data_IF_894518290467
#
_entry.id   IF_894518290467
#
_cell.length_a   1.000
_cell.length_b   1.000
_cell.length_c   1.000
_cell.angle_alpha   90.00
_cell.angle_beta   90.00
_cell.angle_gamma   90.00
#
_symmetry.space_group_name_H-M   'P 1'
#
loop_
_entity.id
_entity.type
_entity.pdbx_description
1 polymer ?
#
# COMPACT_ATOMS: atom_id res chain seq x y z
N UNK A 1 28.50 -40.36 38.65
CA UNK A 1 28.22 -41.47 39.30
C UNK A 1 29.14 -42.37 39.85
N UNK A 2 29.86 -42.40 41.07
CA UNK A 2 31.63 -42.54 41.65
C UNK A 2 31.09 -44.29 41.65
N UNK A 3 32.24 -45.07 41.34
CA UNK A 3 31.85 -46.56 41.60
C UNK A 3 31.70 -46.92 42.86
N UNK A 4 30.95 -48.12 43.68
CA UNK A 4 31.25 -48.68 44.38
C UNK A 4 32.22 -48.99 45.33
N UNK A 5 32.23 -48.48 46.49
CA UNK A 5 33.00 -49.58 47.60
C UNK A 5 32.74 -50.40 47.74
N UNK A 6 34.03 -51.22 47.79
CA UNK A 6 33.56 -52.61 48.11
C UNK A 6 33.99 -52.68 49.16
N UNK A 7 33.60 -53.27 50.03
CA UNK A 7 33.57 -53.09 51.89
C UNK A 7 34.30 -54.83 51.58
N UNK A 8 35.47 -54.97 52.51
CA UNK A 8 36.03 -55.88 52.46
C UNK A 8 36.56 -56.20 54.46
N UNK A 9 35.66 -56.86 54.88
CA UNK A 9 35.66 -57.25 56.32
C UNK A 9 37.28 -57.19 56.68
N UNK A 10 36.83 -56.62 57.91
CA UNK A 10 37.91 -57.12 59.15
C UNK A 10 37.72 -58.85 59.96
N UNK A 11 38.80 -58.89 60.35
CA UNK A 11 38.19 -60.29 61.47
C UNK A 11 38.96 -62.07 60.29
N UNK A 12 40.11 -62.01 60.47
CA UNK A 12 40.95 -63.47 60.81
C UNK A 12 42.20 -63.01 61.56
N UNK A 13 42.43 -62.14 62.72
CA UNK A 13 43.83 -62.62 63.32
C UNK A 13 43.54 -64.16 63.60
N UNK A 14 44.08 -64.45 62.71
CA UNK A 14 45.72 -65.66 63.69
C UNK A 14 46.51 -64.79 64.41
N UNK A 15 47.31 -65.49 65.48
CA UNK A 15 48.18 -64.98 66.10
C UNK A 15 49.61 -65.08 65.34
N UNK A 16 50.05 -64.29 64.59
CA UNK A 16 51.05 -64.27 63.90
C UNK A 16 52.38 -64.16 65.42
N UNK A 17 53.17 -65.43 65.73
CA UNK A 17 54.38 -66.06 66.53
C UNK A 17 55.00 -64.64 66.98
N UNK A 18 55.51 -64.17 67.59
CA UNK A 18 56.23 -63.36 67.93
C UNK A 18 57.48 -64.07 67.66
N UNK A 19 57.91 -63.23 66.32
CA UNK A 19 59.44 -64.40 65.86
C UNK A 19 60.27 -63.53 67.13
N UNK A 20 60.90 -64.75 67.98
CA UNK A 20 61.77 -64.55 68.57
C UNK A 20 62.85 -63.47 67.65
N UNK A 21 63.57 -62.98 68.45
CA UNK A 21 64.40 -61.84 68.12
C UNK A 21 65.87 -62.45 67.79
N UNK A 22 66.39 -62.33 66.72
CA UNK A 22 66.82 -63.43 65.88
C UNK A 22 68.48 -62.98 66.67
N UNK A 23 68.68 -63.82 68.15
CA UNK A 23 69.63 -63.65 68.84
C UNK A 23 70.46 -65.11 68.55
N UNK A 24 71.26 -64.76 68.52
CA UNK A 24 72.73 -66.23 68.34
C UNK A 24 72.94 -66.55 69.37
N UNK A 25 73.24 -67.43 70.33
CA UNK A 25 73.64 -68.19 71.20
C UNK A 25 74.89 -67.18 71.36
N UNK A 26 75.67 -66.60 72.40
CA UNK A 26 77.31 -66.33 72.44
C UNK A 26 78.34 -66.80 71.66
N UNK A 27 78.23 -68.16 71.57
CA UNK A 27 79.38 -68.65 71.25
C UNK A 27 79.10 -69.01 69.51
N UNK A 28 77.74 -69.33 69.17
CA UNK A 28 77.29 -68.88 67.91
C UNK A 28 77.76 -67.78 67.04
N UNK A 29 77.71 -66.78 67.88
CA UNK A 29 77.54 -65.47 67.59
C UNK A 29 79.32 -64.88 67.07
N UNK A 30 80.03 -65.42 68.62
CA UNK A 30 81.76 -64.93 68.13
C UNK A 30 82.18 -66.17 67.06
N UNK A 31 81.68 -67.11 66.84
CA UNK A 31 82.33 -68.28 65.74
C UNK A 31 81.83 -67.72 64.73
N UNK A 32 80.89 -67.38 64.14
CA UNK A 32 80.01 -66.70 62.93
C UNK A 32 81.12 -65.05 62.90
N UNK A 33 81.42 -63.96 63.66
CA UNK A 33 81.92 -62.79 63.69
C UNK A 33 83.39 -63.19 63.95
N UNK A 34 83.95 -64.42 63.80
CA UNK A 34 85.54 -64.84 63.82
C UNK A 34 86.06 -65.19 62.02
N UNK A 35 84.61 -65.78 61.63
CA UNK A 35 84.63 -66.42 59.81
C UNK A 35 84.66 -64.71 58.93
N UNK A 36 83.83 -63.53 59.69
CA UNK A 36 83.38 -62.74 59.24
C UNK A 36 84.63 -62.49 59.37
N UNK A 37 85.49 -61.85 60.42
CA UNK A 37 86.60 -61.07 60.33
C UNK A 37 87.55 -61.75 59.02
N UNK A 38 87.58 -62.87 59.33
CA UNK A 38 88.59 -63.38 58.22
C UNK A 38 87.68 -63.12 56.93
N UNK A 39 86.66 -63.20 56.62
CA UNK A 39 86.49 -62.94 55.17
C UNK A 39 86.66 -61.78 54.69
N UNK A 40 86.44 -60.67 55.75
CA UNK A 40 86.91 -59.26 55.56
C UNK A 40 88.27 -58.99 55.13
N UNK A 41 88.95 -59.80 56.16
CA UNK A 41 90.51 -60.13 55.99
C UNK A 41 90.49 -60.17 54.30
N UNK A 42 90.08 -61.05 53.93
CA UNK A 42 90.44 -61.57 52.64
C UNK A 42 89.86 -61.30 51.51
N UNK A 43 88.79 -60.79 51.66
CA UNK A 43 88.03 -59.59 51.02
C UNK A 43 89.38 -58.19 50.63
N UNK A 44 89.83 -57.91 51.23
CA UNK A 44 90.53 -57.01 51.49
C UNK A 44 91.60 -56.99 51.16
N UNK A 45 92.29 -58.38 50.87
CA UNK A 45 93.91 -58.56 50.57
C UNK A 45 93.59 -58.83 49.28
N UNK A 46 92.04 -59.70 48.74
CA UNK A 46 91.97 -59.33 47.33
C UNK A 46 91.84 -58.36 46.33
N UNK A 47 91.60 -57.34 47.57
CA UNK A 47 91.05 -56.09 46.51
C UNK A 47 92.63 -54.84 46.89
N UNK A 48 94.01 -55.49 47.83
CA UNK A 48 94.78 -54.71 47.56
C UNK A 48 95.87 -55.37 46.95
N UNK A 49 95.65 -56.33 46.31
CA UNK A 49 96.54 -57.71 45.78
C UNK A 49 96.06 -57.64 43.96
N UNK A 50 95.26 -57.21 43.91
CA UNK A 50 94.16 -56.69 42.71
C UNK A 50 95.18 -55.31 41.84
N UNK A 51 96.50 -55.43 41.28
CA UNK A 51 96.96 -54.47 40.92
C UNK A 51 96.53 -53.97 39.58
N UNK A 52 96.11 -55.22 38.97
CA UNK A 52 95.98 -54.42 37.51
C UNK A 52 94.36 -53.62 37.48
N UNK A 53 93.17 -54.35 38.26
CA UNK A 53 91.87 -54.01 38.28
C UNK A 53 92.01 -52.51 38.76
N UNK A 54 92.87 -51.89 39.77
CA UNK A 54 93.53 -51.15 40.63
C UNK A 54 93.71 -50.08 39.52
N UNK A 55 94.91 -50.43 39.21
CA UNK A 55 95.30 -49.41 37.81
C UNK A 55 94.41 -48.75 36.80
N UNK A 56 93.41 -50.13 36.03
CA UNK A 56 92.51 -50.03 35.59
C UNK A 56 91.22 -48.97 35.85
N UNK A 57 90.40 -49.01 36.67
CA UNK A 57 89.84 -48.31 37.83
C UNK A 57 90.41 -46.96 37.56
N UNK A 58 91.68 -46.57 38.35
CA UNK A 58 92.09 -45.76 38.01
C UNK A 58 92.08 -44.55 36.66
N UNK A 59 92.52 -45.21 35.91
CA UNK A 59 92.53 -44.98 34.30
C UNK A 59 91.04 -44.72 34.16
N UNK A 60 90.03 -45.16 34.39
CA UNK A 60 88.46 -45.03 34.15
C UNK A 60 88.01 -43.76 35.23
N UNK A 61 88.83 -43.48 36.43
CA UNK A 61 88.28 -42.56 37.01
C UNK A 61 88.66 -41.34 36.98
N UNK A 62 90.27 -41.34 36.00
CA UNK A 62 91.14 -40.60 35.80
C UNK A 62 90.69 -39.22 35.95
N UNK A 63 89.87 -39.00 35.10
CA UNK A 63 88.91 -37.70 35.04
C UNK A 63 88.42 -36.95 36.04
N UNK A 64 87.84 -38.10 36.63
CA UNK A 64 86.91 -37.72 38.22
C UNK A 64 88.26 -37.39 39.50
N UNK A 65 89.27 -37.76 39.10
CA UNK A 65 90.20 -37.99 40.34
C UNK A 65 90.64 -36.79 39.55
N UNK A 66 91.08 -36.42 38.29
CA UNK A 66 91.71 -35.01 38.06
C UNK A 66 90.72 -33.98 38.06
N UNK A 67 89.24 -34.15 38.29
CA UNK A 67 87.93 -32.97 38.55
C UNK A 67 88.15 -32.34 40.15
N UNK A 68 88.57 -34.00 40.93
CA UNK A 68 88.60 -33.49 42.62
C UNK A 68 89.64 -32.93 42.96
N UNK A 69 91.36 -33.26 42.32
CA UNK A 69 92.41 -32.80 42.48
C UNK A 69 92.07 -31.21 42.14
N UNK A 70 91.81 -30.32 41.30
CA UNK A 70 91.24 -29.08 41.09
C UNK A 70 89.79 -28.68 41.60
N UNK A 71 89.35 -29.01 42.58
CA UNK A 71 88.33 -28.79 43.29
C UNK A 71 87.05 -28.35 43.12
N UNK A 72 86.61 -28.92 41.49
CA UNK A 72 85.37 -29.05 40.82
C UNK A 72 84.50 -29.71 41.13
N UNK A 73 83.13 -28.81 41.76
CA UNK A 73 82.36 -29.39 41.87
C UNK A 73 81.64 -30.25 41.24
N UNK A 74 81.15 -31.64 41.57
CA UNK A 74 80.46 -32.65 40.86
C UNK A 74 79.16 -32.92 41.42
N UNK A 75 78.07 -33.30 40.10
CA UNK A 75 76.61 -33.03 40.07
C UNK A 75 76.53 -34.62 41.01
N UNK A 76 75.30 -33.97 42.00
CA UNK A 76 75.07 -35.03 42.74
C UNK A 76 74.30 -36.02 41.59
N UNK A 77 74.88 -37.42 41.88
CA UNK A 77 74.47 -38.29 40.77
C UNK A 77 73.13 -38.56 42.03
N UNK A 78 71.82 -38.74 40.96
CA UNK A 78 70.51 -39.06 41.99
C UNK A 78 70.16 -40.74 41.24
N UNK A 79 70.77 -41.22 40.53
CA UNK A 79 70.74 -42.41 39.89
C UNK A 79 71.92 -43.18 39.72
N UNK A 80 72.52 -44.53 39.67
CA UNK A 80 73.52 -45.20 39.57
C UNK A 80 73.34 -45.42 38.13
N UNK A 81 72.49 -45.04 37.02
CA UNK A 81 72.58 -44.87 35.72
C UNK A 81 72.89 -44.14 34.72
N UNK A 82 72.51 -42.57 35.90
CA UNK A 82 72.78 -41.41 34.90
C UNK A 82 73.93 -41.19 34.09
N UNK A 83 74.93 -41.19 34.36
CA UNK A 83 76.22 -41.62 33.60
C UNK A 83 76.13 -42.62 32.51
N UNK A 84 75.22 -43.10 32.68
CA UNK A 84 75.62 -44.67 31.33
C UNK A 84 74.70 -43.89 30.09
N UNK A 85 75.54 -44.29 28.99
CA UNK A 85 74.84 -44.34 27.88
C UNK A 85 74.01 -46.27 26.76
N UNK A 86 72.93 -45.73 27.40
CA UNK A 86 72.29 -46.97 27.01
C UNK A 86 72.46 -48.19 25.74
N UNK A 87 73.43 -47.04 24.91
CA UNK A 87 73.65 -48.06 23.94
C UNK A 87 75.38 -48.24 24.28
N UNK A 88 75.60 -48.49 25.06
CA UNK A 88 76.92 -48.63 25.62
C UNK A 88 77.36 -49.75 26.94
N UNK A 89 76.81 -50.51 26.70
CA UNK A 89 76.54 -50.92 28.15
C UNK A 89 77.68 -52.35 28.49
N UNK A 90 78.62 -52.82 27.22
CA UNK A 90 79.09 -53.76 27.35
C UNK A 90 80.66 -52.73 27.42
N UNK A 91 80.93 -51.36 27.59
CA UNK A 91 81.66 -50.64 28.01
C UNK A 91 82.74 -51.41 29.43
N UNK A 92 83.87 -51.54 29.32
CA UNK A 92 84.85 -51.98 30.42
C UNK A 92 84.72 -51.07 31.64
N UNK A 93 84.38 -49.66 31.36
CA UNK A 93 84.26 -48.90 32.74
C UNK A 93 83.36 -49.13 33.24
N UNK A 94 81.97 -49.27 32.34
CA UNK A 94 80.36 -49.80 33.56
C UNK A 94 80.68 -50.89 34.09
N UNK A 95 81.22 -52.26 33.70
CA UNK A 95 82.02 -53.43 34.56
C UNK A 95 82.77 -53.17 35.22
N UNK A 96 83.54 -52.59 35.28
CA UNK A 96 84.33 -52.01 36.66
C UNK A 96 83.47 -50.73 37.56
N UNK A 97 82.89 -49.79 37.00
CA UNK A 97 82.37 -49.23 38.32
C UNK A 97 81.33 -50.03 38.87
N UNK A 98 80.15 -50.96 38.39
CA UNK A 98 79.38 -51.92 38.63
C UNK A 98 79.95 -52.82 39.80
N UNK A 99 81.25 -53.70 39.41
CA UNK A 99 81.95 -54.66 40.03
C UNK A 99 82.17 -54.17 41.08
N UNK A 100 82.84 -53.05 41.02
CA UNK A 100 83.42 -52.28 42.17
C UNK A 100 82.20 -51.61 43.39
N UNK A 101 81.25 -51.17 42.57
CA UNK A 101 79.77 -50.87 44.11
C UNK A 101 79.23 -51.94 44.43
N UNK A 102 79.08 -53.49 43.86
CA UNK A 102 78.74 -54.33 44.33
C UNK A 102 79.80 -54.75 44.89
N UNK A 103 80.98 -55.05 45.11
CA UNK A 103 81.72 -55.31 46.19
C UNK A 103 81.51 -54.33 47.38
N UNK A 104 81.76 -52.97 47.25
CA UNK A 104 81.38 -51.96 48.50
C UNK A 104 80.13 -52.11 49.28
N UNK A 105 78.77 -52.82 48.04
CA UNK A 105 78.39 -53.09 49.18
C UNK A 105 77.76 -54.16 49.54
N UNK A 106 78.52 -55.38 49.25
CA UNK A 106 78.96 -56.65 50.06
C UNK A 106 79.80 -56.28 51.00
N UNK A 107 80.99 -55.72 50.72
CA UNK A 107 81.92 -55.54 52.03
C UNK A 107 81.24 -54.42 53.32
N UNK A 108 80.33 -53.77 52.90
CA UNK A 108 79.80 -52.25 53.91
C UNK A 108 78.43 -53.59 54.52
N UNK A 109 77.74 -54.57 53.71
CA UNK A 109 77.01 -55.12 54.66
C UNK A 109 77.68 -56.31 55.40
N UNK A 110 78.48 -57.08 54.87
CA UNK A 110 79.27 -57.70 55.78
C UNK A 110 80.00 -57.33 57.07
N UNK A 111 80.59 -55.95 56.83
CA UNK A 111 81.10 -55.50 57.84
C UNK A 111 80.05 -54.99 58.79
N UNK A 112 78.88 -54.53 58.22
CA UNK A 112 77.91 -54.06 59.66
C UNK A 112 77.02 -55.43 60.06
N UNK A 113 77.31 -56.49 59.31
CA UNK A 113 76.77 -57.48 60.24
C UNK A 113 78.02 -58.02 60.80
N UNK A 114 79.18 -57.85 61.12
CA UNK A 114 80.13 -58.16 61.76
C UNK A 114 79.88 -57.58 63.47
N UNK A 115 79.57 -56.13 62.89
CA UNK A 115 79.50 -54.99 63.98
C UNK A 115 78.26 -55.11 65.10
N UNK A 116 77.44 -55.74 64.06
CA UNK A 116 75.81 -56.06 65.08
C UNK A 116 76.42 -57.78 65.39
N UNK A 117 76.81 -58.38 65.25
CA UNK A 117 76.82 -59.43 65.78
C UNK A 117 77.91 -59.71 66.94
N UNK A 118 79.02 -58.67 66.50
CA UNK A 118 79.73 -58.75 68.01
C UNK A 118 78.97 -57.72 68.86
N UNK A 119 78.30 -56.90 68.71
CA UNK A 119 77.80 -55.94 69.71
C UNK A 119 76.19 -56.35 70.52
N UNK A 120 75.44 -56.92 69.02
CA UNK A 120 73.96 -56.97 69.45
C UNK A 120 73.69 -58.48 69.56
N UNK A 121 74.91 -59.44 68.96
CA UNK A 121 74.06 -60.61 68.71
C UNK A 121 73.30 -60.89 67.54
N UNK A 122 72.79 -60.27 66.67
CA UNK A 122 71.82 -60.56 65.76
C UNK A 122 71.84 -60.02 64.41
N UNK A 123 71.22 -60.31 63.48
CA UNK A 123 71.43 -60.30 62.28
C UNK A 123 70.54 -59.89 61.31
N UNK A 124 69.82 -58.49 61.94
CA UNK A 124 68.63 -57.53 61.40
C UNK A 124 69.16 -57.02 60.41
N UNK A 125 70.55 -56.45 60.67
CA UNK A 125 70.70 -55.62 59.39
C UNK A 125 70.91 -56.38 58.30
N UNK A 126 71.46 -57.58 58.08
CA UNK A 126 71.29 -58.53 57.06
C UNK A 126 70.22 -58.72 56.53
N UNK A 127 69.01 -58.92 57.24
CA UNK A 127 67.92 -59.04 57.04
C UNK A 127 67.06 -57.91 56.17
N UNK A 128 67.58 -56.66 56.73
CA UNK A 128 67.17 -55.49 56.16
C UNK A 128 68.26 -55.40 55.03
N UNK A 129 69.18 -55.58 54.46
CA UNK A 129 69.52 -55.59 53.78
C UNK A 129 69.01 -56.54 52.01
N UNK A 130 68.60 -57.88 52.89
CA UNK A 130 68.36 -58.83 51.92
C UNK A 130 66.81 -58.31 51.41
N UNK A 131 65.94 -57.60 52.37
CA UNK A 131 64.76 -57.01 52.06
C UNK A 131 65.13 -56.08 50.82
N UNK A 132 65.90 -55.33 51.12
CA UNK A 132 66.20 -54.00 50.39
C UNK A 132 66.33 -54.87 48.76
N UNK A 133 67.12 -55.79 48.46
CA UNK A 133 67.67 -56.36 47.51
C UNK A 133 65.97 -56.93 46.78
N UNK A 134 65.01 -57.94 47.68
CA UNK A 134 63.99 -58.34 47.02
C UNK A 134 63.39 -56.96 46.92
N UNK A 135 63.13 -55.62 47.51
CA UNK A 135 62.06 -55.53 47.32
C UNK A 135 62.63 -54.26 45.71
N UNK A 136 63.89 -53.97 45.60
CA UNK A 136 64.78 -53.42 44.52
C UNK A 136 63.90 -54.50 43.03
N UNK A 137 64.52 -55.90 43.00
CA UNK A 137 63.66 -56.94 42.25
C UNK A 137 62.52 -56.74 41.77
N UNK A 138 62.07 -56.34 42.92
CA UNK A 138 59.77 -56.65 42.73
C UNK A 138 59.69 -55.25 41.95
N UNK A 139 60.42 -54.15 42.61
CA UNK A 139 60.01 -52.55 41.22
C UNK A 139 60.71 -52.85 40.11
N UNK A 140 61.97 -54.02 39.91
CA UNK A 140 62.31 -53.76 38.54
C UNK A 140 61.48 -54.65 37.60
N UNK A 141 60.61 -55.62 38.39
CA UNK A 141 59.61 -56.62 37.74
C UNK A 141 58.04 -55.93 37.50
N UNK A 142 57.62 -55.25 38.35
CA UNK A 142 56.75 -53.97 38.15
C UNK A 142 56.84 -53.34 37.37
N UNK A 143 58.40 -52.26 37.10
CA UNK A 143 58.53 -51.80 36.20
C UNK A 143 58.71 -51.84 34.98
N UNK A 144 58.69 -53.45 34.63
CA UNK A 144 59.14 -54.05 33.38
C UNK A 144 57.62 -54.43 32.62
N UNK A 145 56.66 -54.94 33.73
CA UNK A 145 55.00 -55.10 33.19
C UNK A 145 54.64 -53.37 32.59
N UNK A 146 54.87 -52.85 33.53
CA UNK A 146 54.12 -51.33 33.78
C UNK A 146 54.60 -50.87 31.88
N UNK A 147 56.02 -51.09 31.88
CA UNK A 147 56.79 -50.25 30.41
C UNK A 147 56.17 -51.06 29.47
N UNK A 148 55.97 -52.51 29.28
CA UNK A 148 55.22 -53.29 28.61
C UNK A 148 53.72 -52.94 28.53
N UNK A 149 52.89 -53.14 29.57
CA UNK A 149 51.03 -51.98 29.14
C UNK A 149 51.54 -50.78 28.39
N UNK A 150 52.10 -49.79 28.97
CA UNK A 150 52.77 -48.12 28.00
C UNK A 150 52.80 -48.62 26.83
N UNK A 151 53.55 -49.43 26.54
CA UNK A 151 53.84 -49.33 25.06
C UNK A 151 52.47 -49.84 24.37
N UNK A 152 51.60 -50.36 24.73
CA UNK A 152 50.57 -51.22 24.17
C UNK A 152 49.54 -50.38 24.01
N UNK A 153 48.95 -49.03 25.40
CA UNK A 153 48.19 -48.37 25.54
C UNK A 153 48.95 -47.29 24.29
N UNK A 154 50.25 -47.14 24.13
CA UNK A 154 50.56 -46.01 23.50
C UNK A 154 50.78 -46.37 21.95
N UNK A 155 50.43 -47.56 21.43
CA UNK A 155 50.14 -48.47 20.61
C UNK A 155 48.50 -48.12 19.87
N UNK A 156 47.45 -48.10 20.46
CA UNK A 156 46.12 -47.77 20.67
C UNK A 156 45.63 -46.62 20.82
N UNK A 157 46.39 -45.89 21.13
CA UNK A 157 46.17 -44.84 21.48
C UNK A 157 46.35 -44.21 20.13
N UNK A 158 47.98 -44.36 19.83
CA UNK A 158 47.75 -43.80 17.92
C UNK A 158 47.31 -44.34 16.97
N UNK A 159 46.56 -45.38 17.46
CA UNK A 159 45.66 -45.92 16.28
C UNK A 159 44.40 -45.16 16.12
N UNK A 160 43.89 -44.90 17.74
CA UNK A 160 42.80 -43.70 17.48
C UNK A 160 43.08 -42.70 17.27
N UNK A 161 44.16 -42.45 17.55
CA UNK A 161 44.48 -40.61 17.02
C UNK A 161 44.17 -40.88 15.41
N UNK A 162 45.01 -41.98 14.92
CA UNK A 162 44.98 -42.27 13.45
C UNK A 162 43.40 -41.94 12.65
N UNK A 163 42.85 -42.69 13.39
CA UNK A 163 41.37 -43.07 13.16
C UNK A 163 40.20 -42.05 13.31
N UNK A 164 40.65 -41.21 13.97
CA UNK A 164 40.08 -39.78 14.62
C UNK A 164 40.08 -39.11 13.85
N UNK A 165 41.26 -39.15 13.26
CA UNK A 165 41.87 -37.97 11.83
C UNK A 165 41.07 -38.67 10.48
N UNK A 166 41.39 -39.74 10.45
CA UNK A 166 40.80 -39.99 9.10
C UNK A 166 38.95 -39.80 9.68
N UNK A 167 38.34 -40.15 10.41
CA UNK A 167 36.80 -39.54 10.60
C UNK A 167 36.47 -38.33 10.35
N UNK A 168 37.44 -37.23 11.11
CA UNK A 168 37.02 -35.98 11.12
C UNK A 168 37.71 -35.59 9.55
N UNK A 169 38.65 -36.46 8.49
CA UNK A 169 38.76 -35.74 7.63
C UNK A 169 37.70 -35.96 6.42
N UNK A 170 36.58 -37.16 6.79
CA UNK A 170 35.90 -37.82 5.90
C UNK A 170 34.47 -36.76 6.41
N UNK A 171 33.94 -36.59 7.74
CA UNK A 171 32.88 -35.85 7.78
C UNK A 171 33.54 -34.48 7.43
N UNK A 172 34.34 -33.64 7.52
CA UNK A 172 34.43 -32.72 6.72
C UNK A 172 34.55 -32.28 5.12
N UNK A 173 34.75 -33.44 4.85
CA UNK A 173 33.90 -33.74 3.09
C UNK A 173 32.87 -33.69 3.00
N UNK A 174 32.03 -34.45 3.61
CA UNK A 174 30.68 -35.05 3.64
C UNK A 174 29.91 -33.57 4.21
N UNK A 175 30.68 -32.52 5.12
CA UNK A 175 29.82 -31.64 5.39
C UNK A 175 30.16 -30.60 4.28
N UNK A 176 31.10 -30.23 3.63
CA UNK A 176 31.49 -29.75 2.49
C UNK A 176 30.84 -29.72 1.41
N UNK A 177 30.49 -31.18 1.12
CA UNK A 177 29.47 -31.01 0.13
C UNK A 177 28.18 -30.91 0.18
N UNK A 178 27.80 -31.02 1.27
CA UNK A 178 26.53 -30.75 1.67
C UNK A 178 25.94 -29.20 1.81
N UNK A 179 27.32 -28.52 2.52
CA UNK A 179 27.41 -27.31 2.01
C UNK A 179 27.36 -26.75 0.59
N UNK A 180 27.83 -27.09 -0.15
CA UNK A 180 28.03 -26.95 -1.74
C UNK A 180 26.34 -27.17 -2.46
N UNK A 181 26.27 -28.21 -2.19
CA UNK A 181 24.43 -28.46 -2.39
C UNK A 181 23.15 -27.20 -1.75
N UNK A 182 23.48 -27.06 -0.56
CA UNK A 182 22.72 -26.09 -0.14
C UNK A 182 23.19 -24.69 -0.63
N UNK A 183 24.21 -24.64 -1.04
CA UNK A 183 24.27 -23.30 -1.62
C UNK A 183 24.00 -23.04 -3.09
N UNK A 184 24.37 -24.35 -4.11
CA UNK A 184 23.77 -24.55 -5.21
C UNK A 184 21.65 -24.29 -4.96
N UNK A 185 21.28 -25.15 -4.30
CA UNK A 185 19.99 -24.76 -3.95
C UNK A 185 19.26 -23.56 -3.64
N UNK A 186 20.47 -22.57 -2.72
CA UNK A 186 19.54 -21.22 -2.45
C UNK A 186 20.30 -20.72 -3.78
N UNK A 187 21.02 -20.37 -5.03
CA UNK A 187 21.02 -19.96 -5.74
C UNK A 187 19.87 -19.65 -6.82
N UNK A 188 19.94 -21.39 -7.01
CA UNK A 188 18.44 -22.03 -7.67
C UNK A 188 17.59 -21.28 -7.33
N UNK A 189 16.99 -21.21 -6.02
CA UNK A 189 15.83 -20.52 -5.46
C UNK A 189 15.81 -19.27 -5.96
N UNK A 190 16.77 -18.20 -5.51
CA UNK A 190 16.90 -16.56 -5.84
C UNK A 190 16.74 -16.95 -7.31
N UNK A 191 17.36 -17.35 -8.20
CA UNK A 191 17.29 -17.40 -10.06
C UNK A 191 15.64 -17.58 -9.98
N UNK A 192 15.11 -18.55 -9.99
CA UNK A 192 13.66 -18.85 -10.13
C UNK A 192 12.90 -17.90 -9.09
N UNK A 193 12.79 -17.54 -8.25
CA UNK A 193 12.24 -16.07 -7.56
C UNK A 193 12.45 -14.96 -8.26
N UNK A 194 13.83 -14.59 -8.74
CA UNK A 194 13.67 -13.46 -9.99
C UNK A 194 12.92 -13.61 -11.15
N UNK A 195 13.19 -14.90 -11.67
CA UNK A 195 12.42 -15.04 -13.07
C UNK A 195 11.16 -15.66 -12.70
N UNK A 196 10.43 -15.53 -11.59
CA UNK A 196 9.11 -15.35 -11.36
C UNK A 196 8.57 -14.26 -11.23
N UNK A 197 9.18 -13.50 -10.32
CA UNK A 197 8.98 -12.30 -10.32
C UNK A 197 9.09 -11.22 -11.68
N UNK A 198 9.55 -11.47 -12.45
CA UNK A 198 10.19 -10.59 -13.78
C UNK A 198 8.97 -11.34 -14.88
N UNK A 199 8.63 -12.42 -14.55
CA UNK A 199 7.54 -12.91 -15.25
C UNK A 199 6.31 -12.16 -14.79
N UNK A 200 5.42 -11.94 -13.39
CA UNK A 200 4.70 -11.46 -12.86
C UNK A 200 4.44 -9.69 -13.64
N UNK A 201 5.95 -9.73 -13.36
CA UNK A 201 5.90 -7.31 -13.72
C UNK A 201 5.65 -7.90 -14.98
N UNK A 202 5.92 -8.53 -16.23
CA UNK A 202 5.58 -8.65 -17.18
C UNK A 202 4.16 -8.54 -17.80
N UNK A 203 3.67 -9.84 -17.37
CA UNK A 203 2.30 -10.18 -17.39
C UNK A 203 1.56 -9.33 -16.79
N UNK A 204 1.84 -8.28 -15.62
CA UNK A 204 1.01 -7.67 -14.98
C UNK A 204 0.94 -5.85 -16.22
N UNK A 205 2.34 -5.90 -16.63
CA UNK A 205 2.19 -4.54 -17.78
C UNK A 205 1.59 -5.34 -18.86
N UNK A 206 1.79 -6.19 -19.57
CA UNK A 206 0.99 -6.38 -20.53
C UNK A 206 -0.63 -6.89 -20.14
N UNK A 207 -1.07 -7.11 -19.32
CA UNK A 207 -2.20 -7.14 -18.79
C UNK A 207 -3.11 -5.49 -18.58
N UNK A 208 -2.20 -4.78 -18.09
CA UNK A 208 -2.60 -3.07 -18.00
C UNK A 208 -2.46 -2.36 -18.99
N UNK A 209 -1.93 -2.75 -20.25
CA UNK A 209 -2.14 -2.46 -20.93
C UNK A 209 -3.02 -2.55 -22.03
N UNK A 210 -3.28 -4.37 -21.91
CA UNK A 210 -4.35 -4.42 -22.54
C UNK A 210 -6.00 -4.04 -22.06
N UNK A 211 -6.09 -3.69 -20.74
CA UNK A 211 -6.96 -3.08 -20.11
C UNK A 211 -7.33 -1.26 -20.32
N UNK A 212 -6.05 -0.94 -20.99
CA UNK A 212 -6.44 0.66 -21.09
C UNK A 212 -6.46 0.40 -22.60
N UNK A 213 -5.90 -0.03 -23.39
CA UNK A 213 -6.66 -0.18 -24.88
C UNK A 213 -8.12 -0.64 -24.93
N UNK A 214 -8.67 -1.65 -24.33
CA UNK A 214 -9.75 -1.70 -24.33
C UNK A 214 -10.69 -0.68 -23.88
N UNK A 215 -10.21 -0.19 -22.80
CA UNK A 215 -11.24 1.16 -22.17
C UNK A 215 -11.01 2.12 -23.38
N UNK A 216 -10.24 2.41 -24.03
CA UNK A 216 -10.10 3.54 -24.69
C UNK A 216 -10.76 3.22 -25.77
N UNK A 217 -10.64 2.32 -26.12
CA UNK A 217 -11.34 2.01 -27.89
C UNK A 217 -13.12 1.98 -27.32
N UNK A 218 -13.49 1.63 -25.64
CA UNK A 218 -15.04 1.39 -25.98
C UNK A 218 -15.05 3.28 -25.63
N UNK A 219 -13.99 3.93 -24.61
CA UNK A 219 -14.03 5.73 -24.72
C UNK A 219 -14.36 6.22 -26.02
N UNK A 220 -13.39 5.92 -26.73
CA UNK A 220 -13.39 6.61 -28.03
C UNK A 220 -14.51 6.24 -29.50
N UNK A 221 -15.24 5.29 -28.68
CA UNK A 221 -16.34 4.98 -29.84
C UNK A 221 -17.34 5.87 -29.10
N UNK A 222 -17.73 6.03 -27.79
CA UNK A 222 -18.34 6.63 -27.09
C UNK A 222 -18.23 8.39 -27.10
N UNK A 223 -17.17 8.60 -27.69
CA UNK A 223 -16.75 9.78 -27.82
C UNK A 223 -17.33 10.12 -29.26
N UNK A 224 -16.77 9.05 -30.00
CA UNK A 224 -17.28 9.59 -31.90
C UNK A 224 -19.48 9.25 -31.92
N UNK A 225 -20.01 9.04 -30.88
CA UNK A 225 -21.23 8.89 -30.67
C UNK A 225 -22.02 9.95 -30.50
N UNK A 226 -21.00 10.38 -29.05
CA UNK A 226 -21.45 11.94 -28.73
C UNK A 226 -21.07 12.91 -29.92
N UNK A 227 -20.16 13.27 -30.23
CA UNK A 227 -19.58 14.10 -31.58
C UNK A 227 -20.21 14.27 -32.43
N UNK A 228 -21.25 12.71 -32.89
CA UNK A 228 -21.81 12.90 -33.71
C UNK A 228 -23.42 13.49 -33.75
N UNK A 229 -23.86 13.32 -32.25
CA UNK A 229 -24.94 13.62 -31.75
C UNK A 229 -25.04 15.54 -32.02
N UNK A 230 -23.50 15.23 -31.32
CA UNK A 230 -23.34 17.23 -31.19
C UNK A 230 -23.83 17.69 -32.87
N UNK A 231 -23.08 17.20 -33.51
CA UNK A 231 -23.14 17.78 -34.99
C UNK A 231 -24.79 17.69 -35.61
N UNK A 232 -25.60 17.18 -35.18
CA UNK A 232 -26.86 16.48 -35.23
C UNK A 232 -27.61 17.84 -34.77
N UNK A 233 -27.36 17.88 -33.42
CA UNK A 233 -28.14 19.07 -32.56
C UNK A 233 -27.88 20.38 -33.14
N UNK A 234 -26.80 20.78 -33.81
CA UNK A 234 -25.98 22.04 -34.40
C UNK A 234 -27.08 22.17 -35.83
N UNK A 235 -27.18 21.06 -36.30
CA UNK A 235 -27.58 21.21 -37.60
C UNK A 235 -29.35 21.46 -37.77
N UNK A 236 -29.58 20.52 -36.33
CA UNK A 236 -31.32 20.35 -35.99
C UNK A 236 -31.69 22.46 -35.82
N UNK A 237 -30.34 23.15 -34.53
CA UNK A 237 -30.38 24.03 -34.50
C UNK A 237 -30.84 25.54 -35.38
N UNK A 238 -29.94 25.07 -36.42
CA UNK A 238 -29.74 25.62 -37.45
C UNK A 238 -31.08 25.82 -38.43
N UNK A 239 -31.41 24.27 -39.17
CA UNK A 239 -32.87 24.35 -39.73
C UNK A 239 -33.96 25.11 -39.29
N UNK A 240 -34.15 24.62 -37.67
CA UNK A 240 -34.93 25.24 -36.70
C UNK A 240 -35.03 26.81 -36.60
N UNK A 241 -34.11 27.99 -36.71
CA UNK A 241 -33.80 28.64 -36.68
C UNK A 241 -34.26 29.14 -38.35
N UNK A 242 -34.10 28.45 -39.04
CA UNK A 242 -34.60 29.06 -40.58
C UNK A 242 -36.09 29.08 -41.08
N UNK A 243 -36.34 27.49 -40.40
CA UNK A 243 -37.98 27.79 -40.40
C UNK A 243 -38.72 28.45 -39.27
N UNK A 244 -38.19 29.12 -38.36
CA UNK A 244 -38.40 30.34 -37.97
C UNK A 244 -38.55 31.22 -38.25
N UNK A 245 -37.74 31.23 -38.71
CA UNK A 245 -37.56 32.47 -39.77
C UNK A 245 -38.37 33.18 -40.87
N UNK A 246 -38.62 31.68 -41.83
CA UNK A 246 -39.70 31.62 -42.58
C UNK A 246 -40.64 31.45 -42.12
N UNK A 247 -41.31 31.09 -40.72
CA UNK A 247 -42.80 31.06 -40.58
C UNK A 247 -43.08 32.34 -40.05
N UNK A 248 -42.03 33.37 -39.16
CA UNK A 248 -42.20 34.64 -38.74
C UNK A 248 -42.40 35.63 -40.24
N UNK A 249 -41.45 35.46 -41.53
CA UNK A 249 -41.49 36.14 -42.93
C UNK A 249 -43.54 35.99 -43.23
N UNK A 250 -43.57 34.68 -43.16
CA UNK A 250 -45.40 34.15 -43.81
C UNK A 250 -45.99 34.84 -42.67
N UNK A 251 -46.05 34.51 -41.41
CA UNK A 251 -46.77 35.49 -40.83
C UNK A 251 -46.98 37.13 -41.13
N UNK A 252 -45.69 38.07 -41.01
CA UNK A 252 -45.88 39.11 -40.94
C UNK A 252 -46.40 39.55 -42.51
N UNK A 253 -46.08 38.82 -43.52
CA UNK A 253 -46.67 38.92 -45.22
C UNK A 253 -48.51 38.36 -44.59
N UNK A 254 -49.07 38.29 -44.02
CA UNK A 254 -50.53 37.86 -43.61
C UNK A 254 -50.89 39.21 -43.13
N UNK A 255 -49.71 39.57 -42.00
CA UNK A 255 -50.44 41.08 -41.00
C UNK A 255 -50.63 41.72 -42.11
N UNK A 256 -49.62 42.22 -43.16
CA UNK A 256 -50.04 43.22 -44.22
C UNK A 256 -50.66 42.95 -44.78
N UNK A 257 -51.25 41.69 -45.37
CA UNK A 257 -52.48 41.66 -45.99
C UNK A 257 -53.72 42.03 -45.36
N UNK A 258 -53.72 41.39 -44.09
CA UNK A 258 -54.36 41.92 -43.40
C UNK A 258 -54.77 43.37 -43.14
N UNK A 259 -53.86 44.30 -42.91
CA UNK A 259 -53.89 45.23 -42.73
C UNK A 259 -54.33 46.16 -43.91
N UNK A 260 -54.07 45.71 -44.96
CA UNK A 260 -54.74 46.03 -46.33
C UNK A 260 -55.99 45.93 -46.60
N UNK A 261 -56.03 44.80 -46.09
CA UNK A 261 -57.75 44.28 -46.58
C UNK A 261 -58.67 45.30 -45.15
N UNK A 262 -58.18 45.52 -43.78
CA UNK A 262 -58.62 47.08 -42.80
C UNK A 262 -58.76 48.07 -43.65
N UNK A 263 -57.83 48.03 -44.01
CA UNK A 263 -57.15 49.70 -44.80
C UNK A 263 -58.34 49.88 -45.83
N UNK A 264 -58.61 49.18 -46.56
CA UNK A 264 -59.41 49.20 -47.93
C UNK A 264 -60.88 49.01 -47.11
N UNK A 265 -61.24 48.30 -46.33
CA UNK A 265 -62.51 48.28 -45.51
C UNK A 265 -63.08 49.52 -45.21
N UNK A 266 -62.13 49.98 -44.36
CA UNK A 266 -62.23 51.76 -43.53
C UNK A 266 -62.51 52.62 -44.68
N UNK A 267 -61.92 52.75 -45.81
CA UNK A 267 -61.50 53.48 -46.54
C UNK A 267 -63.08 53.71 -47.80
N UNK A 268 -63.91 52.08 -48.04
CA UNK A 268 -64.77 51.70 -48.46
C UNK A 268 -66.35 52.17 -47.50
N UNK A 269 -66.19 51.79 -46.23
CA UNK A 269 -67.03 52.36 -45.48
C UNK A 269 -67.21 53.92 -44.63
N UNK A 270 -66.03 54.67 -45.25
CA UNK A 270 -65.67 55.82 -45.14
C UNK A 270 -66.52 56.93 -46.67
N UNK A 271 -66.21 55.81 -47.70
CA UNK A 271 -67.04 56.10 -49.14
C UNK A 271 -68.66 55.94 -48.84
N UNK A 272 -69.42 54.55 -48.42
CA UNK A 272 -70.32 54.42 -48.03
C UNK A 272 -70.96 55.77 -47.01
N UNK A 273 -70.04 56.01 -46.08
CA UNK A 273 -71.31 56.95 -45.22
C UNK A 273 -71.25 58.22 -45.61
N UNK A 274 -70.06 59.01 -46.46
CA UNK A 274 -69.92 60.32 -47.12
C UNK A 274 -71.54 60.13 -48.44
N UNK A 275 -71.01 59.04 -48.96
CA UNK A 275 -72.51 58.48 -49.87
C UNK A 275 -73.59 58.49 -49.15
N UNK A 276 -74.09 58.65 -48.08
CA UNK A 276 -75.26 58.48 -47.42
C UNK A 276 -75.27 59.28 -46.72
N UNK A 277 -74.48 60.85 -46.28
CA UNK A 277 -74.70 61.67 -45.92
C UNK A 277 -74.99 62.81 -47.53
N UNK A 278 -74.62 62.75 -48.21
CA UNK A 278 -74.54 63.16 -49.72
C UNK A 278 -76.49 62.96 -49.75
N UNK A 279 -76.51 61.40 -49.87
CA UNK A 279 -78.11 61.06 -49.80
C UNK A 279 -78.93 61.81 -49.14
N UNK A 280 -78.85 61.93 -47.60
CA UNK A 280 -79.69 62.30 -46.31
C UNK A 280 -79.76 64.09 -46.56
N UNK A 281 -78.52 64.40 -46.89
CA UNK A 281 -79.09 66.16 -47.25
C UNK A 281 -79.73 66.19 -48.25
N UNK A 282 -79.41 65.59 -49.38
CA UNK A 282 -80.55 65.64 -50.75
C UNK A 282 -81.81 65.56 -50.09
N UNK A 283 -81.71 64.19 -49.25
CA UNK A 283 -83.40 63.89 -49.11
C UNK A 283 -83.87 65.16 -48.01
N UNK A 284 -82.69 66.00 -47.37
CA UNK A 284 -83.67 66.70 -46.59
C UNK A 284 -83.55 68.05 -47.25
N UNK A 285 -82.90 68.57 -48.64
CA UNK A 285 -83.28 69.47 -49.27
C UNK A 285 -84.52 69.47 -50.25
N UNK A 286 -85.12 68.15 -50.91
CA UNK A 286 -85.94 67.82 -51.46
C UNK A 286 -87.65 67.85 -50.28
N UNK A 287 -87.42 67.67 -48.95
CA UNK A 287 -88.16 67.76 -47.96
C UNK A 287 -88.13 69.19 -47.46
N UNK A 288 -87.27 70.13 -47.69
CA UNK A 288 -87.42 71.35 -47.11
C UNK A 288 -87.59 72.50 -48.20
N UNK A 289 -87.54 71.79 -49.94
CA UNK A 289 -88.90 71.92 -50.99
C UNK A 289 -90.15 71.74 -51.09
N UNK A 290 -90.14 70.87 -50.59
CA UNK A 290 -91.73 70.19 -50.13
C UNK A 290 -92.14 71.36 -49.38
N UNK A 291 -91.58 71.24 -47.87
CA UNK A 291 -92.13 72.46 -46.73
C UNK A 291 -92.58 74.30 -47.54
N UNK A 292 -91.66 73.76 -48.70
CA UNK A 292 -91.76 75.55 -48.83
C UNK A 292 -93.00 75.56 -49.93
N UNK A 293 -93.03 74.84 -50.46
CA UNK A 293 -93.92 74.37 -51.46
C UNK A 293 -95.35 74.81 -50.88
N UNK A 294 -95.59 73.64 -50.03
CA UNK A 294 -96.79 73.34 -49.20
C UNK A 294 -96.85 74.32 -48.32
N UNK A 295 -96.37 75.35 -47.99
CA UNK A 295 -96.45 76.69 -47.33
C UNK A 295 -96.65 77.68 -48.07
N UNK A 296 -96.05 77.48 -49.13
CA UNK A 296 -96.42 78.72 -50.17
C UNK A 296 -97.66 78.44 -51.18
N UNK A 297 -98.67 77.22 -51.05
CA UNK A 297 -99.90 76.69 -51.60
C UNK A 297 -100.76 77.50 -50.45
N UNK A 298 -100.46 77.06 -49.36
CA UNK A 298 -101.33 77.53 -47.99
C UNK A 298 -101.52 78.81 -47.87
N UNK A 299 -100.82 80.01 -48.53
CA UNK A 299 -100.62 80.96 -48.31
C UNK A 299 -101.50 81.62 -49.70
N UNK A 300 -101.15 80.81 -50.88
CA UNK A 300 -102.05 81.15 -52.02
C UNK A 300 -103.55 80.97 -51.62
N UNK A 301 -103.70 79.44 -51.23
CA UNK A 301 -105.24 79.07 -50.69
C UNK A 301 -105.70 80.21 -49.72
N UNK A 302 -104.87 80.61 -48.73
CA UNK A 302 -105.72 81.94 -47.97
C UNK A 302 -105.90 83.16 -49.20
N UNK A 303 -105.16 83.69 -49.47
CA UNK A 303 -105.27 84.83 -50.56
C UNK A 303 -106.33 84.34 -51.55
N UNK A 304 -106.33 83.18 -52.26
CA UNK A 304 -108.01 82.95 -52.89
C UNK A 304 -108.85 83.17 -51.98
N UNK A 305 -109.31 82.90 -50.75
CA UNK A 305 -110.32 82.68 -50.09
C UNK A 305 -110.69 83.78 -49.76
N UNK A 306 -109.38 84.82 -49.19
CA UNK A 306 -109.53 86.36 -48.82
C UNK A 306 -110.06 87.53 -50.16
N UNK A 307 -109.52 86.61 -51.34
CA UNK A 307 -109.92 87.22 -52.31
C UNK A 307 -111.98 86.86 -53.69
N UNK A 308 -111.81 85.68 -52.97
CA UNK A 308 -113.16 85.34 -52.99
C UNK A 308 -114.54 85.82 -51.79
N UNK A 309 -114.13 86.16 -50.79
CA UNK A 309 -115.12 86.80 -49.64
C UNK A 309 -115.07 88.48 -50.14
N UNK A 310 -113.98 88.81 -50.38
CA UNK A 310 -114.09 89.84 -50.88
C UNK A 310 -115.02 90.41 -52.47
N UNK A 311 -114.80 89.56 -53.43
CA UNK A 311 -115.96 89.43 -54.42
C UNK A 311 -117.29 89.02 -54.27
N UNK A 312 -117.72 88.18 -53.29
CA UNK A 312 -118.83 87.69 -52.53
C UNK A 312 -119.10 89.23 -51.26
N UNK A 313 -118.49 89.73 -50.56
CA UNK A 313 -118.86 90.72 -50.30
C UNK A 313 -119.16 91.91 -51.03
N UNK A 314 -118.88 92.09 -51.91
CA UNK A 314 -118.87 93.34 -53.19
C UNK A 314 -120.35 92.90 -53.96
N UNK A 315 -120.67 91.38 -54.36
CA UNK A 315 -121.49 90.99 -55.14
C UNK A 315 -122.89 91.53 -54.40
N UNK A 316 -122.92 90.92 -52.81
CA UNK A 316 -124.07 91.28 -51.86
C UNK A 316 -124.38 92.64 -52.09
N UNK A 317 -123.27 93.64 -52.07
CA UNK A 317 -123.28 95.29 -51.55
C UNK A 317 -124.28 95.89 -53.43
N UNK A 318 -123.70 94.90 -54.30
CA UNK A 318 -124.17 95.40 -55.58
C UNK A 318 -125.78 94.49 -55.45
N UNK A 319 -125.96 94.00 -55.34
CA UNK A 319 -127.48 93.02 -55.57
C UNK A 319 -128.09 93.71 -54.51
N UNK A 320 -127.74 94.28 -53.39
CA UNK A 320 -128.45 94.99 -52.41
C UNK A 320 -128.64 96.93 -52.87
N UNK A 321 -127.88 97.26 -53.81
CA UNK A 321 -128.17 98.82 -54.34
C UNK A 321 -129.41 98.15 -55.64
N UNK A 322 -129.39 97.52 -56.69
CA UNK A 322 -130.32 96.47 -57.33
C UNK A 322 -131.34 96.63 -57.15
N UNK A 323 -131.44 95.77 -56.16
CA UNK A 323 -132.89 95.89 -55.56
C UNK A 323 -133.49 97.03 -54.81
N UNK A 324 -132.62 97.71 -54.47
CA UNK A 324 -133.29 99.40 -53.67
C UNK A 324 -133.36 100.18 -54.75
N UNK A 325 -133.14 99.55 -56.34
CA UNK A 325 -133.19 100.91 -57.68
C UNK A 325 -134.67 99.94 -57.99
N UNK A 326 -134.39 98.58 -58.09
CA UNK A 326 -136.25 98.30 -58.93
C UNK A 326 -137.47 98.28 -57.79
N UNK A 327 -137.27 98.15 -56.51
CA UNK A 327 -138.28 98.74 -55.71
C UNK A 327 -138.43 100.21 -56.01
N UNK A 328 -137.60 101.31 -56.34
CA UNK A 328 -137.88 102.52 -56.13
C UNK A 328 -138.60 102.72 -57.79
N UNK A 329 -138.42 102.20 -58.52
CA UNK A 329 -138.80 102.21 -59.85
C UNK A 329 -140.28 101.35 -60.41
N UNK A 330 -140.56 100.65 -59.25
CA UNK A 330 -141.78 99.60 -59.10
C UNK A 330 -142.88 101.04 -58.37
N UNK A 331 -142.45 101.63 -57.12
CA UNK A 331 -143.29 102.62 -56.94
C UNK A 331 -143.53 103.65 -57.33
N UNK A 332 -142.51 103.91 -58.58
CA UNK A 332 -143.12 105.54 -59.73
C UNK A 332 -143.60 104.56 -61.10
N UNK A 333 -143.52 103.44 -60.81
CA UNK A 333 -144.27 102.97 -62.20
C UNK A 333 -146.08 102.51 -62.00
N UNK A 334 -146.15 102.25 -60.31
CA UNK A 334 -147.69 102.40 -59.45
C UNK A 334 -148.07 103.79 -59.53
N UNK A 335 -147.32 104.54 -59.47
CA UNK A 335 -148.26 106.07 -59.50
C UNK A 335 -148.33 106.55 -60.67
N UNK A 336 -147.85 106.11 -61.62
CA UNK A 336 -148.12 106.61 -63.31
C UNK A 336 -149.38 105.56 -63.50
N UNK A 337 -149.34 104.82 -63.23
CA UNK A 337 -150.80 103.81 -63.42
C UNK A 337 -151.93 104.32 -63.38
N UNK A 338 -151.86 104.56 -62.06
CA UNK A 338 -153.06 105.80 -61.07
C UNK A 338 -153.69 106.71 -61.87
N UNK A 339 -152.72 107.83 -62.31
CA UNK A 339 -153.05 109.25 -62.93
C UNK A 339 -153.54 108.08 -64.25
N UNK A 340 -153.15 107.43 -64.95
CA UNK A 340 -153.83 107.24 -66.44
C UNK A 340 -155.34 106.42 -66.37
N UNK A 341 -155.72 106.22 -64.87
CA UNK A 341 -157.05 105.17 -65.05
C UNK A 341 -157.85 106.39 -64.32
N UNK A 342 -157.69 107.48 -63.87
CA UNK A 342 -158.32 108.53 -63.08
C UNK A 342 -159.20 109.51 -64.22
N UNK A 343 -159.06 109.68 -65.51
CA UNK A 343 -158.82 110.74 -66.22
C UNK A 343 -159.02 112.06 -66.17
N UNK A 344 -157.97 112.45 -65.18
CA UNK A 344 -157.48 113.52 -65.31
C UNK A 344 -155.76 114.06 -65.40
N UNK A 345 -155.98 115.16 -66.04
CA UNK A 345 -154.82 115.62 -67.44
C UNK A 345 -154.61 115.56 -68.67
N UNK A 346 -154.51 117.32 -68.91
CA UNK A 346 -154.26 117.52 -70.66
C UNK A 346 -153.08 116.73 -70.92
N UNK A 347 -153.51 115.84 -72.22
CA UNK A 347 -152.98 115.55 -73.49
C UNK A 347 -152.06 116.34 -74.25
N UNK A 348 -151.24 116.52 -73.91
CA UNK A 348 -150.61 117.75 -75.31
C UNK A 348 -149.00 116.78 -75.82
N UNK A 349 -149.13 117.71 -76.50
CA UNK A 349 -148.04 116.82 -77.67
C UNK A 349 -146.29 117.51 -77.59
N UNK A 350 -145.63 117.01 -78.19
CA UNK A 350 -144.04 117.10 -78.23
C UNK A 350 -142.83 118.31 -77.54
N UNK A 351 -142.03 117.30 -77.10
CA UNK A 351 -140.45 117.54 -78.39
C UNK A 351 -139.29 117.62 -77.85
N UNK A 352 -138.34 116.61 -78.53
CA UNK A 352 -137.12 116.56 -78.88
C UNK A 352 -135.95 117.79 -77.58
N UNK A 353 -134.92 117.02 -76.98
CA UNK A 353 -133.68 116.97 -77.96
C UNK A 353 -132.40 117.06 -76.78
N UNK A 354 -131.40 116.04 -77.86
CA UNK A 354 -130.15 116.36 -77.18
C UNK A 354 -129.45 115.74 -75.84
N UNK A 355 -128.54 114.84 -75.71
CA UNK A 355 -127.15 114.78 -76.75
C UNK A 355 -126.23 114.56 -75.52
N UNK A 356 -124.86 113.56 -76.46
CA UNK A 356 -123.19 113.99 -76.05
C UNK A 356 -122.99 113.67 -74.54
N UNK A 357 -121.87 113.19 -74.36
CA UNK A 357 -120.03 112.63 -74.82
C UNK A 357 -119.94 111.96 -73.72
N UNK A 358 -119.16 110.78 -73.88
CA UNK A 358 -117.80 110.20 -74.01
C UNK A 358 -116.86 111.10 -72.90
N UNK A 359 -116.45 110.32 -71.83
CA UNK A 359 -114.98 109.88 -72.48
C UNK A 359 -115.07 108.43 -71.42
#
# INVERSE_FOLDING_TARGET
>A
MIPETITVTEEDTMPVEEYTQPSLSYMSSSMFATILEDTIIQIRILDECNSELRIIKTLADIKLLRALKFGIAQPKTADELENIDPKNLECENYKIYKLDSDRRNIINAITDLYVEMTLNKNYKTLTSFLNSIFDKEHYRIALAENEAKNKLERRELTKQIRQLRNHIKTVLYDNEVTIDSLKSQVEDSVLDSECSSRYVDNWQVARTEQHLEVINEAENSCIETIEQYKLKIEHEQRIHSEVELLTNITINETLEKIEKWMSKYDRDMEGIDIDMQRKKNHYQDMRDKRINFENTIEKHDLLMKQWINFKEEREKARIYRENMTKSAIIVQAWWRGLLVRRRLGPYRVGRKRRGRKKK
#
